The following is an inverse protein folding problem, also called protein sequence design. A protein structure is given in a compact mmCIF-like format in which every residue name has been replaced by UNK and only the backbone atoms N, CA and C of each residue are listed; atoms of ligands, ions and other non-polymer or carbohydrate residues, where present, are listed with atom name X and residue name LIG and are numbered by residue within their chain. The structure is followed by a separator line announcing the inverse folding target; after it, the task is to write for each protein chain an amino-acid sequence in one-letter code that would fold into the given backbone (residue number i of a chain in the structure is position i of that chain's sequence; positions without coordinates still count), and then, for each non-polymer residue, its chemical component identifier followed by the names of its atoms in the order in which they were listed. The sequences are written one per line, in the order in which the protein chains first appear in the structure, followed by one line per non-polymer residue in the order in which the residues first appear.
data_IF_123675163670
#
_entry.id   IF_123675163670
#
_cell.length_a   1.000
_cell.length_b   1.000
_cell.length_c   1.000
_cell.angle_alpha   90.00
_cell.angle_beta   90.00
_cell.angle_gamma   90.00
#
_symmetry.space_group_name_H-M   'P 1'
#
loop_
_entity.id
_entity.type
_entity.pdbx_description
1 polymer ?
#
# COMPACT_ATOMS: atom_id res chain seq x y z
N UNK A 1 3.35 7.44 27.38
CA UNK A 1 2.00 7.66 26.59
C UNK A 1 1.82 6.57 25.49
N UNK A 2 0.91 6.34 25.87
CA UNK A 2 0.04 4.75 24.56
C UNK A 2 0.08 5.22 23.13
N UNK A 3 0.61 4.76 22.51
CA UNK A 3 1.27 4.92 21.29
C UNK A 3 -0.44 4.73 20.40
N UNK A 4 -0.84 5.73 19.68
CA UNK A 4 -2.64 4.97 18.90
C UNK A 4 -2.31 3.99 18.02
N UNK A 5 -3.03 3.46 17.86
CA UNK A 5 -3.54 2.08 17.00
C UNK A 5 -3.37 3.12 15.12
N UNK A 6 -2.50 2.48 14.20
CA UNK A 6 -2.75 3.15 12.96
C UNK A 6 -4.10 2.81 12.45
N UNK A 7 -5.22 3.24 12.17
CA UNK A 7 -6.46 2.55 11.38
C UNK A 7 -6.70 2.98 10.14
N UNK A 8 -7.20 2.44 9.70
CA UNK A 8 -7.33 2.73 7.66
C UNK A 8 -7.25 4.12 7.45
N UNK A 9 -8.38 5.07 8.11
CA UNK A 9 -8.35 6.34 7.80
C UNK A 9 -7.20 7.17 7.80
N UNK A 10 -6.14 7.15 8.85
CA UNK A 10 -4.98 7.14 9.00
C UNK A 10 -4.33 7.17 7.88
N UNK A 11 -4.52 5.81 7.43
CA UNK A 11 -3.03 5.30 6.75
C UNK A 11 -3.73 5.41 5.47
N UNK A 12 -5.01 6.09 4.69
CA UNK A 12 -5.61 6.73 3.49
C UNK A 12 -4.51 8.01 3.21
N UNK A 13 -5.08 8.87 4.69
CA UNK A 13 -4.76 10.25 4.36
C UNK A 13 -2.95 10.15 4.39
N UNK A 14 -2.61 9.67 4.76
CA UNK A 14 -1.13 9.86 4.65
C UNK A 14 -0.90 9.46 3.19
N UNK A 15 -1.70 8.36 2.91
CA UNK A 15 -1.01 8.10 1.28
C UNK A 15 -1.67 9.59 0.50
N UNK A 16 -2.31 9.79 0.65
CA UNK A 16 -3.19 11.07 -0.40
C UNK A 16 -2.58 12.29 0.46
N UNK A 17 -2.04 12.46 0.94
CA UNK A 17 -1.25 13.84 1.59
C UNK A 17 0.16 13.77 0.36
N UNK A 18 0.92 12.24 0.42
CA UNK A 18 1.77 12.05 -0.26
C UNK A 18 1.75 11.64 -1.53
N UNK A 19 0.63 11.68 -2.36
CA UNK A 19 0.26 11.19 -3.79
C UNK A 19 1.38 11.43 -5.09
N UNK A 20 1.66 12.89 -4.80
CA UNK A 20 2.19 13.57 -5.72
C UNK A 20 3.71 12.96 -5.93
N UNK A 21 4.33 12.90 -4.70
CA UNK A 21 5.49 12.10 -5.22
C UNK A 21 5.22 10.66 -5.20
N UNK A 22 4.71 9.81 -4.38
CA UNK A 22 4.21 8.36 -5.12
C UNK A 22 4.26 8.56 -6.17
N UNK A 23 3.32 9.18 -6.97
CA UNK A 23 3.15 8.90 -8.48
C UNK A 23 4.69 9.92 -9.18
N UNK A 24 5.13 10.91 -9.26
CA UNK A 24 6.33 11.40 -9.91
C UNK A 24 7.46 10.31 -9.39
N UNK A 25 7.86 10.51 -8.42
CA UNK A 25 8.69 9.85 -7.99
C UNK A 25 9.18 8.42 -8.39
N UNK A 26 8.02 7.77 -7.65
CA UNK A 26 8.12 5.84 -7.85
C UNK A 26 7.00 5.64 -8.99
N UNK A 27 6.67 6.69 -9.66
CA UNK A 27 5.83 6.31 -11.08
C UNK A 27 4.72 5.15 -10.25
N UNK A 28 3.86 5.64 -9.60
CA UNK A 28 2.93 4.69 -9.09
C UNK A 28 1.70 5.22 -10.15
N UNK A 29 0.82 4.09 -10.64
CA UNK A 29 -0.07 4.56 -11.51
C UNK A 29 -1.47 4.41 -10.42
N UNK A 30 -1.51 3.87 -9.84
CA UNK A 30 -2.43 3.17 -9.02
C UNK A 30 -1.71 2.80 -7.42
N UNK A 31 -2.71 2.95 -6.53
CA UNK A 31 -2.32 2.86 -4.98
C UNK A 31 -3.46 2.43 -4.15
N UNK A 32 -3.73 1.71 -3.53
CA UNK A 32 -5.16 1.30 -2.72
C UNK A 32 -4.32 0.28 -1.34
N UNK A 33 -4.85 -0.42 -0.36
CA UNK A 33 -5.03 -0.65 0.93
C UNK A 33 -5.80 -1.85 0.73
N UNK A 34 -5.37 -3.15 1.07
CA UNK A 34 -6.02 -4.58 1.26
C UNK A 34 -5.96 -5.08 2.75
N UNK A 35 -6.77 -6.48 3.11
CA UNK A 35 -6.35 -6.97 4.17
C UNK A 35 -6.29 -6.72 5.31
N UNK A 36 -5.97 -6.73 6.11
CA UNK A 36 -6.68 -6.76 7.94
C UNK A 36 -6.91 -5.41 8.12
N UNK A 37 -6.32 -4.29 7.62
CA UNK A 37 -6.90 -2.98 8.13
C UNK A 37 -7.88 -2.61 7.10
N UNK A 38 -8.14 -3.16 6.24
CA UNK A 38 -9.58 -2.71 5.42
C UNK A 38 -10.40 -3.74 6.08
N UNK A 39 -10.61 -4.78 6.82
CA UNK A 39 -11.28 -5.37 7.31
C UNK A 39 -11.65 -5.36 8.84
N UNK A 40 -10.48 -4.32 9.23
CA UNK A 40 -10.66 -4.04 10.78
C UNK A 40 -10.06 -4.96 11.47
N UNK A 41 -9.20 -5.87 11.04
CA UNK A 41 -9.06 -7.09 11.76
C UNK A 41 -7.42 -7.19 12.37
N UNK A 42 -7.07 -5.91 12.14
CA UNK A 42 -5.85 -5.42 12.29
C UNK A 42 -5.50 -5.56 14.01
N UNK A 43 -4.03 -6.63 14.09
CA UNK A 43 -3.09 -6.33 15.46
C UNK A 43 -2.45 -5.00 15.59
N UNK A 44 -1.85 -5.17 16.47
CA UNK A 44 -0.77 -3.78 16.80
C UNK A 44 0.67 -4.08 16.06
N UNK A 45 1.27 -5.27 15.74
CA UNK A 45 1.50 -5.50 14.61
C UNK A 45 1.98 -6.11 12.95
N UNK A 46 0.37 -5.81 13.01
CA UNK A 46 0.33 -6.58 11.54
C UNK A 46 0.41 -5.40 10.60
N UNK A 47 0.98 -6.42 9.48
CA UNK A 47 1.60 -5.40 8.50
C UNK A 47 0.90 -4.74 7.99
N UNK A 48 0.45 -3.99 7.02
CA UNK A 48 -0.29 -2.65 6.03
C UNK A 48 -0.05 -3.12 4.57
N UNK A 49 -0.76 -3.83 4.40
CA UNK A 49 -0.74 -4.31 2.86
C UNK A 49 -1.32 -3.56 2.24
N UNK A 50 -0.52 -3.44 0.56
CA UNK A 50 -1.08 -2.06 -0.11
C UNK A 50 -0.42 -2.97 -1.24
N UNK A 51 -1.29 -2.70 -2.04
CA UNK A 51 -1.70 -3.09 -3.22
C UNK A 51 -1.20 -1.79 -4.69
N UNK A 52 -0.47 -2.26 -5.50
CA UNK A 52 0.06 -1.32 -6.91
C UNK A 52 0.18 -1.52 -8.01
N UNK A 53 -0.37 -0.42 -8.62
CA UNK A 53 0.15 -0.46 -10.25
C UNK A 53 1.40 0.46 -10.83
N UNK A 54 2.47 0.14 -11.02
CA UNK A 54 3.24 0.98 -11.70
C UNK A 54 3.35 1.33 -13.10
N UNK A 55 3.63 2.63 -13.29
CA UNK A 55 3.44 3.32 -14.92
C UNK A 55 4.20 2.31 -16.03
N UNK A 56 3.89 1.88 -16.47
CA UNK A 56 4.44 0.87 -17.81
C UNK A 56 6.27 1.04 -17.99
N UNK A 57 7.23 0.58 -17.51
CA UNK A 57 8.48 0.95 -18.09
C UNK A 57 9.25 0.46 -16.46
N UNK A 58 8.43 0.88 -15.54
CA UNK A 58 8.60 1.11 -14.65
C UNK A 58 8.35 0.07 -12.78
N UNK A 59 8.07 -0.70 -13.44
CA UNK A 59 8.17 -2.20 -12.81
C UNK A 59 9.12 -2.87 -12.38
N UNK A 60 10.23 -1.94 -11.75
CA UNK A 60 11.57 -2.95 -11.77
C UNK A 60 11.83 -3.24 -10.35
N UNK A 61 12.61 -3.57 -9.78
CA UNK A 61 13.04 -4.58 -8.57
C UNK A 61 13.01 -3.27 -8.06
N UNK A 62 14.16 -2.48 -7.89
CA UNK A 62 15.22 -1.22 -7.59
C UNK A 62 13.62 -0.32 -7.10
N UNK A 63 13.06 0.29 -7.87
CA UNK A 63 11.85 1.04 -7.81
C UNK A 63 10.99 0.51 -6.80
N UNK A 64 10.95 -0.89 -6.92
CA UNK A 64 10.13 -1.81 -5.63
C UNK A 64 10.34 -1.04 -4.55
N UNK A 65 11.14 -1.94 -4.28
CA UNK A 65 12.26 -1.78 -2.76
C UNK A 65 12.42 -0.37 -2.61
N UNK A 66 12.34 0.66 -3.23
CA UNK A 66 12.34 2.23 -3.11
C UNK A 66 11.21 2.68 -2.61
N UNK A 67 9.93 1.85 -3.52
CA UNK A 67 8.17 2.46 -2.79
C UNK A 67 8.66 1.76 -1.19
N UNK A 68 8.81 0.86 -1.31
CA UNK A 68 8.27 -0.33 0.04
C UNK A 68 9.10 0.13 0.81
N UNK A 69 9.90 1.13 1.14
CA UNK A 69 10.94 1.76 2.35
C UNK A 69 10.37 2.79 2.02
N UNK A 70 10.18 3.57 1.14
CA UNK A 70 9.22 4.71 1.49
C UNK A 70 8.36 4.50 2.17
N UNK A 71 7.17 3.77 1.97
CA UNK A 71 5.77 3.28 2.52
C UNK A 71 6.04 3.53 4.17
N UNK A 72 6.87 2.22 4.19
CA UNK A 72 6.67 2.30 5.85
C UNK A 72 7.88 3.14 6.52
N UNK A 73 8.38 4.02 5.84
CA UNK A 73 8.91 5.03 6.80
C UNK A 73 7.39 6.34 6.66
N UNK A 74 6.77 6.09 5.74
CA UNK A 74 5.99 7.31 5.66
C UNK A 74 4.91 7.26 7.21
N UNK A 75 4.05 5.60 6.74
CA UNK A 75 3.54 4.75 7.43
C UNK A 75 3.77 4.32 9.05
N UNK A 76 5.11 4.84 9.25
CA UNK A 76 5.68 4.22 10.30
C UNK A 76 5.16 2.31 10.99
N UNK A 77 5.81 1.79 9.96
CA UNK A 77 4.95 0.30 9.83
C UNK A 77 5.64 -0.57 8.80
N UNK A 78 5.40 -1.75 8.86
CA UNK A 78 6.09 -2.88 8.06
C UNK A 78 4.74 -2.68 6.97
N UNK A 79 5.69 -2.71 5.61
CA UNK A 79 4.37 -2.60 4.35
C UNK A 79 4.38 -3.76 3.69
N UNK A 80 3.47 -4.80 3.29
CA UNK A 80 3.25 -5.76 2.44
C UNK A 80 3.12 -4.96 0.95
N UNK A 81 4.16 -5.14 0.57
CA UNK A 81 3.98 -4.71 -0.94
C UNK A 81 3.70 -5.09 -2.10
N UNK A 82 2.10 -5.18 -2.72
CA UNK A 82 1.64 -6.25 -3.45
C UNK A 82 1.58 -5.20 -4.83
N UNK A 83 2.27 -5.90 -6.17
CA UNK A 83 2.05 -5.59 -7.70
C UNK A 83 1.08 -6.28 -8.14
N UNK A 84 -0.17 -5.48 -8.13
CA UNK A 84 -1.57 -5.74 -9.02
C UNK A 84 -1.33 -7.10 -9.89
N UNK A 85 -0.08 -6.65 -11.06
CA UNK A 85 -0.43 -7.57 -12.14
C UNK A 85 0.36 -8.82 -11.98
N UNK A 86 1.18 -8.66 -10.69
CA UNK A 86 2.05 -10.20 -10.29
C UNK A 86 1.63 -11.37 -9.42
N UNK A 87 -0.02 -10.50 -8.62
CA UNK A 87 -1.11 -11.55 -7.85
C UNK A 87 -1.48 -12.57 -8.46
N UNK A 88 -1.53 -13.70 -7.95
CA UNK A 88 -2.32 -15.42 -8.33
C UNK A 88 -3.59 -15.37 -8.71
N UNK A 89 -3.83 -15.61 -10.31
CA UNK A 89 -5.09 -15.60 -10.13
C UNK A 89 -6.21 -15.70 -9.11
N UNK A 90 -6.40 -16.91 -8.55
CA UNK A 90 -7.06 -16.95 -7.30
C UNK A 90 -6.97 -16.15 -6.50
N UNK A 91 -6.06 -15.32 -6.26
CA UNK A 91 -6.41 -14.06 -4.97
C UNK A 91 -6.31 -13.13 -5.20
N UNK A 92 -6.42 -12.81 -6.71
CA UNK A 92 -6.33 -11.34 -7.37
C UNK A 92 -8.01 -11.10 -7.04
N UNK A 93 -8.89 -12.06 -7.34
CA UNK A 93 -10.24 -11.47 -7.44
C UNK A 93 -10.64 -11.27 -5.90
N UNK A 94 -10.20 -12.04 -4.71
CA UNK A 94 -10.42 -11.71 -3.60
C UNK A 94 -10.07 -10.23 -3.27
N UNK A 95 -8.61 -10.03 -3.25
CA UNK A 95 -7.57 -8.80 -3.22
C UNK A 95 -8.48 -7.94 -3.72
N UNK A 96 -9.25 -7.58 -5.46
CA UNK A 96 -9.75 -6.56 -5.85
C UNK A 96 -10.87 -6.12 -5.30
N UNK A 97 -11.59 -7.43 -4.45
CA UNK A 97 -12.83 -7.38 -3.94
C UNK A 97 -13.20 -6.81 -2.24
N UNK A 98 -11.58 -6.50 -2.07
CA UNK A 98 -12.00 -5.90 -0.71
C UNK A 98 -10.67 -4.58 -1.05
N UNK A 99 -10.05 -4.18 -2.01
CA UNK A 99 -8.94 -3.03 -2.04
C UNK A 99 -9.80 -1.70 -2.12
N UNK A 100 -9.57 -1.30 -1.30
CA UNK A 100 -9.82 0.45 -0.88
C UNK A 100 -8.71 1.16 -1.88
N UNK A 101 -9.20 1.82 -2.89
CA UNK A 101 -8.19 2.99 -3.83
C UNK A 101 -7.88 4.24 -3.12
N UNK A 102 -6.63 4.71 -2.96
CA UNK A 102 -6.29 6.09 -2.84
C UNK A 102 -5.90 6.86 -3.53
N UNK A 103 -6.92 8.04 -3.63
CA UNK A 103 -6.67 9.39 -4.83
C UNK A 103 -6.03 10.40 -3.92
#
# INVERSE_FOLDING_TARGET
MARQRTNINEIKEKLELDENRIKEVFHVNEIGIFGSYVKGEQKSRSDIDVLVVFEKGHKDFFNYMKLKGHLEELLDNKVDLVIKDAVKERLRERILNEVIYVR
#
